data_IF_266523282284
#
_entry.id   IF_266523282284
#
_cell.length_a   1.000
_cell.length_b   1.000
_cell.length_c   1.000
_cell.angle_alpha   90.00
_cell.angle_beta   90.00
_cell.angle_gamma   90.00
#
_symmetry.space_group_name_H-M   'P 1'
#
loop_
_entity.id
_entity.type
_entity.pdbx_description
1 polymer ?
#
# COMPACT_ATOMS: atom_id res chain seq x y z
N UNK A 1 11.29 -14.75 -23.49
CA UNK A 1 10.86 -13.29 -24.25
C UNK A 1 12.16 -12.41 -24.46
N UNK A 2 12.79 -12.62 -25.62
CA UNK A 2 14.27 -11.61 -25.65
C UNK A 2 13.42 -10.10 -25.55
N UNK A 3 14.11 -9.83 -24.54
CA UNK A 3 13.86 -8.20 -23.89
C UNK A 3 14.65 -7.47 -25.33
N UNK A 4 14.38 -6.41 -25.83
CA UNK A 4 15.01 -5.35 -26.85
C UNK A 4 16.27 -4.64 -25.92
N UNK A 5 16.82 -4.32 -27.02
CA UNK A 5 18.58 -3.57 -26.65
C UNK A 5 17.98 -2.45 -25.44
N UNK A 6 18.39 -1.96 -24.46
CA UNK A 6 18.04 -1.33 -23.58
C UNK A 6 19.24 -0.88 -22.33
N UNK A 7 19.23 0.60 -21.69
CA UNK A 7 20.96 0.53 -21.33
C UNK A 7 20.24 -0.05 -19.60
N UNK A 8 19.49 -0.61 -19.30
CA UNK A 8 19.44 -1.52 -17.93
C UNK A 8 19.90 -2.52 -18.19
N UNK A 9 19.65 -3.17 -19.17
CA UNK A 9 20.15 -4.84 -19.54
C UNK A 9 21.70 -4.50 -19.79
N UNK A 10 21.90 -4.16 -20.47
CA UNK A 10 23.29 -3.07 -21.39
C UNK A 10 24.36 -2.80 -19.50
N UNK A 11 23.79 -2.48 -18.86
CA UNK A 11 24.56 -2.29 -17.84
C UNK A 11 23.77 -3.26 -16.23
N UNK A 12 23.77 -4.41 -16.72
CA UNK A 12 23.47 -5.32 -15.82
C UNK A 12 24.14 -5.86 -14.86
N UNK A 13 25.65 -5.88 -14.49
CA UNK A 13 26.45 -5.96 -13.60
C UNK A 13 26.59 -4.51 -12.68
N UNK A 14 26.46 -3.41 -13.07
CA UNK A 14 26.67 -2.49 -12.65
C UNK A 14 25.49 -2.48 -11.57
N UNK A 15 24.33 -2.59 -12.17
CA UNK A 15 22.71 -2.70 -11.29
C UNK A 15 22.67 -3.49 -10.07
N UNK A 16 23.45 -4.69 -10.48
CA UNK A 16 23.52 -5.70 -9.80
C UNK A 16 24.43 -5.76 -8.73
N UNK A 17 25.25 -5.25 -9.03
CA UNK A 17 26.69 -4.72 -7.63
C UNK A 17 25.97 -3.39 -7.03
N UNK A 18 25.83 -2.53 -7.57
CA UNK A 18 25.32 -1.36 -6.28
C UNK A 18 24.35 -1.57 -6.20
N UNK A 19 22.79 -2.47 -6.82
CA UNK A 19 21.53 -1.89 -5.74
C UNK A 19 21.33 -3.06 -4.53
N UNK A 20 22.78 -3.99 -4.57
CA UNK A 20 23.08 -5.07 -3.22
C UNK A 20 24.10 -4.62 -2.95
N UNK A 21 24.51 -3.73 -2.36
CA UNK A 21 25.62 -2.95 -2.12
C UNK A 21 25.28 -2.73 -0.72
N UNK A 22 26.17 -2.55 0.12
CA UNK A 22 26.52 -2.52 1.72
C UNK A 22 26.50 -1.01 1.59
N UNK A 23 26.97 0.50 0.68
CA UNK A 23 27.01 1.16 0.78
C UNK A 23 25.91 1.67 0.29
N UNK A 24 25.10 2.48 1.41
CA UNK A 24 24.30 3.87 1.10
C UNK A 24 24.16 4.54 -0.11
N UNK A 25 25.36 5.14 -0.43
CA UNK A 25 25.92 6.00 -2.07
C UNK A 25 25.23 5.21 -3.29
N UNK A 26 26.02 3.45 -3.05
CA UNK A 26 25.79 3.12 -4.26
C UNK A 26 24.20 2.58 -4.54
N UNK A 27 23.98 2.23 -3.79
CA UNK A 27 22.56 1.67 -3.68
C UNK A 27 21.43 3.08 -4.11
N UNK A 28 22.00 4.36 -3.49
CA UNK A 28 21.18 5.56 -4.18
C UNK A 28 21.60 5.45 -5.27
N UNK A 29 22.51 5.29 -5.71
CA UNK A 29 23.19 5.91 -7.17
C UNK A 29 22.37 5.13 -8.57
N UNK A 30 22.61 3.49 -8.02
CA UNK A 30 21.88 2.74 -9.13
C UNK A 30 20.29 2.74 -8.73
N UNK A 31 19.32 3.66 -7.68
CA UNK A 31 18.14 3.93 -7.90
C UNK A 31 17.83 5.02 -8.45
N UNK A 32 18.47 5.96 -8.29
CA UNK A 32 17.96 7.02 -9.32
C UNK A 32 18.45 7.04 -10.46
N UNK A 33 19.64 5.71 -11.07
CA UNK A 33 19.64 5.47 -12.50
C UNK A 33 18.60 5.17 -13.20
N UNK A 34 18.10 4.08 -12.48
CA UNK A 34 16.64 3.60 -12.60
C UNK A 34 15.26 4.44 -12.73
N UNK A 35 15.40 5.20 -11.73
CA UNK A 35 13.79 6.02 -11.98
C UNK A 35 14.26 7.18 -12.89
N UNK A 36 15.29 7.69 -13.14
CA UNK A 36 15.57 8.61 -13.93
C UNK A 36 14.91 7.90 -15.46
N UNK A 37 15.65 6.65 -16.03
CA UNK A 37 15.09 6.06 -17.27
C UNK A 37 13.77 5.69 -17.17
N UNK A 38 12.94 5.27 -16.01
CA UNK A 38 11.26 4.95 -16.06
C UNK A 38 10.81 6.41 -16.25
N UNK A 39 11.48 7.40 -15.62
CA UNK A 39 10.49 9.00 -15.88
C UNK A 39 10.82 9.04 -17.37
N UNK A 40 11.62 9.00 -17.86
CA UNK A 40 12.19 9.30 -19.16
C UNK A 40 11.09 9.03 -20.17
N UNK A 41 11.25 7.52 -19.82
CA UNK A 41 10.37 6.39 -21.36
C UNK A 41 8.50 6.86 -20.47
N UNK A 42 8.31 7.76 -19.82
CA UNK A 42 7.05 7.92 -19.59
C UNK A 42 6.46 9.06 -20.83
N UNK A 43 5.43 8.90 -21.89
CA UNK A 43 5.28 9.91 -22.54
C UNK A 43 3.61 10.15 -21.84
N UNK A 44 2.87 11.35 -22.48
CA UNK A 44 1.31 11.61 -22.58
C UNK A 44 0.99 10.70 -24.05
N UNK A 45 -0.52 9.84 -23.77
CA UNK A 45 -0.86 9.42 -25.11
C UNK A 45 -2.09 9.71 -25.00
N UNK A 46 -2.58 10.27 -25.75
CA UNK A 46 -4.64 10.48 -26.10
C UNK A 46 -5.62 9.45 -26.33
N UNK A 47 -5.94 9.08 -25.34
CA UNK A 47 -7.39 7.88 -25.67
C UNK A 47 -8.48 8.81 -26.07
N UNK A 48 -8.72 8.34 -27.32
CA UNK A 48 -10.09 8.79 -27.63
C UNK A 48 -11.26 8.50 -27.03
N UNK A 49 -11.35 7.40 -26.11
CA UNK A 49 -12.78 6.88 -25.70
C UNK A 49 -13.05 8.03 -25.07
N UNK A 50 -11.87 8.72 -24.25
CA UNK A 50 -12.49 9.61 -23.73
C UNK A 50 -12.95 11.34 -24.28
N UNK A 51 -14.08 11.52 -24.16
CA UNK A 51 -14.78 13.45 -24.46
C UNK A 51 -14.08 13.67 -23.73
N UNK A 52 -13.96 13.98 -22.86
CA UNK A 52 -13.71 15.19 -21.49
C UNK A 52 -12.58 15.11 -21.51
N UNK A 53 -11.48 16.90 -21.74
CA UNK A 53 -10.15 16.80 -21.76
C UNK A 53 -9.62 16.13 -20.32
N UNK A 54 -10.39 16.40 -19.60
CA UNK A 54 -9.33 15.74 -18.24
C UNK A 54 -9.49 14.29 -18.39
N UNK A 55 -9.85 13.41 -19.10
CA UNK A 55 -9.61 12.23 -19.30
C UNK A 55 -9.29 11.82 -20.67
N UNK A 56 -9.00 12.29 -21.49
CA UNK A 56 -8.47 12.08 -22.73
C UNK A 56 -6.57 11.93 -22.70
N UNK A 57 -6.56 12.23 -21.62
CA UNK A 57 -4.84 11.82 -21.58
C UNK A 57 -4.35 11.11 -20.54
N UNK A 58 -3.50 10.42 -21.06
CA UNK A 58 -2.45 8.98 -19.90
C UNK A 58 -1.35 9.26 -20.05
N UNK A 59 -0.83 9.19 -18.54
CA UNK A 59 0.64 8.99 -18.44
C UNK A 59 0.67 7.36 -19.34
N UNK A 60 1.59 7.42 -20.28
CA UNK A 60 2.04 5.94 -20.47
C UNK A 60 2.84 5.40 -20.34
N UNK A 61 3.56 4.17 -20.04
CA UNK A 61 5.48 4.24 -20.52
C UNK A 61 5.28 3.31 -21.21
N UNK A 62 6.82 3.14 -22.52
CA UNK A 62 7.32 2.56 -23.33
C UNK A 62 7.23 1.24 -23.12
N UNK A 63 6.68 0.42 -23.72
CA UNK A 63 6.43 -1.15 -23.89
C UNK A 63 7.76 -1.63 -23.15
N UNK A 64 9.08 -1.67 -23.46
CA UNK A 64 10.57 -2.03 -23.23
C UNK A 64 10.48 -1.78 -21.68
N UNK A 65 10.51 -0.56 -20.94
CA UNK A 65 10.25 0.44 -19.95
C UNK A 65 9.79 -0.35 -18.62
N UNK A 66 8.20 -0.83 -19.68
CA UNK A 66 7.34 -1.37 -18.62
C UNK A 66 7.38 -2.81 -18.45
N UNK A 67 7.86 -3.79 -19.05
CA UNK A 67 8.67 -4.75 -19.37
C UNK A 67 9.83 -4.97 -17.96
N UNK A 68 10.86 -4.01 -18.46
CA UNK A 68 11.76 -4.20 -17.17
C UNK A 68 11.03 -3.86 -15.67
N UNK A 69 10.45 -2.77 -15.68
CA UNK A 69 9.44 -2.55 -14.66
C UNK A 69 8.52 -3.74 -14.13
N UNK A 70 7.97 -4.37 -14.56
CA UNK A 70 7.25 -5.55 -14.37
C UNK A 70 7.82 -7.07 -13.60
N UNK A 71 9.27 -6.83 -14.75
CA UNK A 71 9.85 -8.17 -13.51
C UNK A 71 10.30 -7.41 -12.57
N UNK A 72 11.40 -6.30 -12.21
CA UNK A 72 12.04 -5.90 -10.77
C UNK A 72 10.16 -6.12 -9.81
N UNK A 73 9.29 -5.48 -10.32
CA UNK A 73 8.65 -5.93 -9.17
C UNK A 73 8.00 -7.08 -9.16
N UNK A 74 7.65 -7.83 -9.75
CA UNK A 74 7.77 -9.62 -9.94
C UNK A 74 8.87 -10.23 -8.82
N UNK A 75 9.67 -9.52 -9.18
CA UNK A 75 11.26 -10.08 -8.03
C UNK A 75 11.02 -9.85 -6.78
N UNK A 76 10.44 -8.36 -6.85
CA UNK A 76 10.44 -7.71 -5.36
C UNK A 76 8.71 -8.41 -5.26
N UNK A 77 8.34 -8.91 -5.65
CA UNK A 77 6.68 -9.77 -5.23
C UNK A 77 7.35 -11.01 -4.50
N UNK A 78 8.14 -11.80 -5.56
CA UNK A 78 8.91 -13.49 -5.19
C UNK A 78 9.53 -13.57 -3.72
N UNK A 79 10.69 -12.25 -3.95
CA UNK A 79 11.46 -12.43 -2.91
C UNK A 79 11.38 -11.86 -1.86
N UNK A 80 10.28 -10.99 -1.41
CA UNK A 80 9.96 -9.69 -0.24
C UNK A 80 8.68 -9.82 -0.04
N UNK A 81 7.68 -9.77 -0.75
CA UNK A 81 6.10 -9.85 -0.79
C UNK A 81 5.82 -10.75 0.43
N UNK A 82 6.03 -11.67 -0.80
CA UNK A 82 5.86 -13.21 -0.52
C UNK A 82 6.26 -14.26 0.25
N UNK A 83 7.29 -13.64 0.95
CA UNK A 83 8.31 -14.13 2.37
C UNK A 83 6.77 -14.84 3.34
N UNK A 84 6.95 -15.97 4.16
CA UNK A 84 6.24 -16.25 5.36
C UNK A 84 6.34 -15.46 6.53
N UNK A 85 7.26 -14.60 6.46
CA UNK A 85 7.12 -13.56 7.61
C UNK A 85 6.18 -12.60 7.42
N UNK A 86 6.76 -12.66 6.19
CA UNK A 86 5.63 -10.71 5.88
C UNK A 86 3.90 -11.40 6.06
N UNK A 87 3.61 -12.40 5.39
CA UNK A 87 2.58 -13.36 4.76
C UNK A 87 1.67 -13.45 6.65
N UNK A 88 1.90 -14.09 7.42
CA UNK A 88 2.53 -14.00 8.54
C UNK A 88 1.62 -12.65 9.56
N UNK A 89 2.40 -11.87 9.23
CA UNK A 89 2.22 -10.33 10.12
C UNK A 89 0.73 -10.15 8.95
N UNK A 90 0.57 -10.18 7.69
CA UNK A 90 -0.12 -9.46 7.06
C UNK A 90 -1.64 -10.21 7.27
N UNK A 91 -1.46 -11.47 7.44
CA UNK A 91 -2.48 -12.64 8.02
C UNK A 91 -3.29 -12.04 9.35
N UNK A 92 -2.01 -11.62 10.37
CA UNK A 92 -2.55 -10.94 11.55
C UNK A 92 -3.16 -9.36 11.27
N UNK A 93 -2.27 -8.93 10.30
CA UNK A 93 -3.24 -7.38 10.54
C UNK A 93 -4.61 -7.74 10.03
N UNK A 94 -5.24 -8.82 8.79
CA UNK A 94 -6.49 -9.12 8.70
C UNK A 94 -7.31 -9.17 9.25
N UNK A 95 -6.68 -10.39 10.46
CA UNK A 95 -7.74 -11.15 11.47
C UNK A 95 -7.89 -9.73 12.33
N UNK A 96 -6.79 -9.13 12.89
CA UNK A 96 -7.21 -7.78 13.93
C UNK A 96 -8.35 -6.67 13.27
N UNK A 97 -8.90 -6.59 11.66
CA UNK A 97 -9.51 -5.69 11.46
C UNK A 97 -10.94 -6.43 11.34
N UNK A 98 -10.46 -7.42 10.39
CA UNK A 98 -12.15 -8.33 10.41
C UNK A 98 -12.66 -8.14 12.19
N UNK A 99 -11.95 -8.54 12.89
CA UNK A 99 -12.25 -8.65 14.65
C UNK A 99 -12.57 -7.30 15.07
N UNK A 100 -12.27 -6.21 15.10
CA UNK A 100 -12.68 -4.94 15.17
C UNK A 100 -13.70 -4.72 14.40
N UNK A 101 -14.06 -4.74 13.19
CA UNK A 101 -14.75 -4.50 12.69
C UNK A 101 -16.38 -5.31 12.92
N UNK A 102 -16.21 -6.63 13.08
CA UNK A 102 -17.12 -7.07 13.65
C UNK A 102 -17.52 -6.74 15.09
N UNK A 103 -16.63 -6.56 15.92
CA UNK A 103 -17.44 -5.96 17.36
C UNK A 103 -17.85 -4.60 17.44
N UNK A 104 -17.32 -3.87 16.45
CA UNK A 104 -17.84 -2.59 16.25
C UNK A 104 -19.07 -2.48 15.55
N UNK A 105 -19.52 -3.75 14.85
CA UNK A 105 -21.08 -3.42 14.34
C UNK A 105 -21.83 -4.19 15.50
N UNK A 106 -21.03 -5.20 16.20
CA UNK A 106 -22.17 -5.82 17.27
C UNK A 106 -22.81 -4.92 18.20
N UNK A 107 -21.50 -3.98 18.72
CA UNK A 107 -21.72 -2.97 20.05
C UNK A 107 -21.48 -1.70 20.22
N UNK A 108 -22.29 -1.23 18.32
CA UNK A 108 -21.26 0.68 17.96
C UNK A 108 -21.76 1.49 19.01
N UNK A 109 -22.73 1.60 19.65
CA UNK A 109 -23.26 2.49 21.03
C UNK A 109 -22.45 2.68 22.03
N UNK A 110 -21.71 1.37 22.23
CA UNK A 110 -20.71 1.19 23.35
C UNK A 110 -19.06 1.26 22.93
N UNK A 111 -18.68 1.24 21.91
CA UNK A 111 -17.22 0.64 21.23
C UNK A 111 -16.90 2.06 20.45
N UNK A 112 -17.89 2.25 19.83
CA UNK A 112 -17.31 3.69 19.27
C UNK A 112 -17.27 5.24 19.81
N UNK A 113 -16.79 6.06 19.11
CA UNK A 113 -16.43 7.82 20.03
C UNK A 113 -17.75 8.18 19.71
N UNK A 114 -18.26 8.92 20.72
CA UNK A 114 -19.87 9.67 20.09
C UNK A 114 -20.09 10.61 18.90
N UNK A 115 -18.74 11.27 18.82
CA UNK A 115 -19.22 12.04 17.00
C UNK A 115 -19.51 10.66 15.93
N UNK A 116 -18.38 9.47 15.70
CA UNK A 116 -18.59 8.54 15.02
C UNK A 116 -19.71 7.62 14.79
N UNK A 117 -20.36 7.85 16.51
CA UNK A 117 -21.86 7.03 16.61
C UNK A 117 -23.01 7.76 15.94
N UNK A 118 -22.44 9.00 16.55
CA UNK A 118 -23.42 10.29 15.54
C UNK A 118 -23.73 10.13 14.10
N UNK A 119 -22.42 9.98 13.56
CA UNK A 119 -22.46 9.86 11.98
C UNK A 119 -22.91 8.36 11.60
N UNK A 120 -22.81 7.01 12.64
CA UNK A 120 -23.70 6.11 12.48
C UNK A 120 -24.99 5.98 12.55
N UNK A 121 -26.18 6.55 13.34
CA UNK A 121 -27.31 6.59 13.51
C UNK A 121 -27.84 7.55 12.23
N UNK A 122 -27.00 8.59 11.86
CA UNK A 122 -26.91 9.35 10.64
C UNK A 122 -27.40 9.02 9.12
N UNK A 123 -26.21 7.82 8.99
CA UNK A 123 -25.90 7.20 7.88
C UNK A 123 -27.37 5.95 7.22
N UNK A 124 -27.25 6.24 6.35
CA UNK A 124 -27.92 4.99 5.52
C UNK A 124 -27.32 4.16 4.79
N UNK A 125 -25.64 3.78 5.54
CA UNK A 125 -25.05 2.71 5.16
C UNK A 125 -24.01 2.66 6.52
N UNK A 126 -24.65 2.48 7.73
CA UNK A 126 -24.55 2.53 8.99
C UNK A 126 -22.39 1.69 9.12
N UNK A 127 -22.44 0.96 8.45
CA UNK A 127 -21.31 -0.67 7.97
C UNK A 127 -20.34 0.85 7.00
N UNK A 128 -20.53 1.30 7.08
CA UNK A 128 -19.48 2.26 6.06
C UNK A 128 -18.80 3.51 7.16
N UNK A 129 -19.50 3.83 7.57
CA UNK A 129 -18.92 4.34 8.85
C UNK A 129 -17.72 3.53 10.13
N UNK A 130 -18.28 2.59 10.03
CA UNK A 130 -17.40 1.55 10.95
C UNK A 130 -16.26 1.22 9.91
N UNK A 131 -16.17 1.41 8.57
CA UNK A 131 -15.68 1.07 8.11
C UNK A 131 -14.37 2.47 7.73
N UNK A 132 -14.80 3.58 7.52
CA UNK A 132 -14.12 4.89 7.15
C UNK A 132 -13.50 4.88 8.62
N UNK A 133 -14.07 4.98 9.90
CA UNK A 133 -13.56 5.18 11.20
C UNK A 133 -12.28 3.95 11.52
N UNK A 134 -12.40 2.67 10.83
CA UNK A 134 -11.01 1.72 10.78
C UNK A 134 -10.22 2.19 9.84
N UNK A 135 -10.49 2.87 8.88
CA UNK A 135 -9.43 3.15 7.93
C UNK A 135 -8.75 4.31 7.86
N UNK A 136 -9.48 5.02 9.30
CA UNK A 136 -8.71 6.81 9.52
C UNK A 136 -7.80 6.43 10.45
N UNK A 137 -7.33 5.21 11.16
CA UNK A 137 -6.57 4.69 12.02
C UNK A 137 -5.07 4.53 10.89
N UNK A 138 -4.00 4.62 11.74
CA UNK A 138 -2.85 4.32 11.89
C UNK A 138 -2.61 2.98 12.34
N UNK A 139 -1.27 2.31 11.72
CA UNK A 139 -1.50 0.54 11.97
C UNK A 139 -1.05 0.55 13.82
N UNK A 140 -0.40 1.76 14.45
CA UNK A 140 -0.23 1.51 16.02
C UNK A 140 -1.87 2.43 16.77
N UNK A 141 -2.42 2.80 16.37
CA UNK A 141 -3.89 3.36 16.82
C UNK A 141 -4.70 2.11 16.68
N UNK A 142 -5.11 1.24 15.49
CA UNK A 142 -5.66 0.02 15.35
C UNK A 142 -5.14 -0.85 16.25
N UNK A 143 -4.16 -1.19 16.40
CA UNK A 143 -3.28 -2.00 17.25
C UNK A 143 -3.95 -1.85 18.76
N UNK A 144 -3.61 -0.57 18.88
CA UNK A 144 -4.16 -0.53 19.94
C UNK A 144 -5.64 -0.06 20.27
N UNK A 145 -6.34 0.07 19.99
CA UNK A 145 -7.92 -0.26 20.02
C UNK A 145 -8.33 -1.60 20.11
N UNK A 146 -7.67 -2.50 18.87
CA UNK A 146 -7.64 -4.01 19.39
C UNK A 146 -7.23 -4.69 20.16
N UNK A 147 -6.12 -3.80 21.24
CA UNK A 147 -6.06 -4.74 22.51
C UNK A 147 -6.78 -4.43 23.73
N UNK A 148 -7.22 -2.90 23.15
CA UNK A 148 -8.05 -2.02 24.30
C UNK A 148 -9.37 -3.11 24.74
N UNK A 149 -10.00 -3.68 23.10
CA UNK A 149 -11.19 -4.49 22.92
C UNK A 149 -10.86 -5.88 23.41
N UNK A 150 -9.54 -6.37 22.94
CA UNK A 150 -9.87 -7.98 23.31
C UNK A 150 -8.84 -8.27 24.28
N UNK A 151 -7.53 -7.81 25.08
CA UNK A 151 -6.42 -8.19 25.51
C UNK A 151 -7.08 -7.78 27.11
N UNK A 152 -7.69 -8.94 28.09
CA UNK A 152 -7.81 -8.05 29.76
C UNK A 152 -6.54 -7.15 30.34
N UNK A 153 -6.70 -6.73 30.61
CA UNK A 153 -5.36 -5.26 31.59
C UNK A 153 -5.00 -4.48 30.79
N UNK A 154 -4.60 -4.51 29.29
CA UNK A 154 -4.47 -3.36 28.49
C UNK A 154 -5.38 -2.62 28.50
N UNK A 155 -5.66 -1.70 28.61
CA UNK A 155 -6.73 -0.58 28.60
C UNK A 155 -7.01 0.29 29.59
N UNK A 156 -6.27 1.74 29.76
CA UNK A 156 -6.65 2.60 31.04
C UNK A 156 -7.86 2.96 30.57
N UNK A 157 -8.98 3.00 31.95
CA UNK A 157 -10.01 4.01 31.47
C UNK A 157 -9.59 5.38 31.59
N UNK A 158 -8.53 6.04 31.36
CA UNK A 158 -8.02 7.12 30.44
C UNK A 158 -7.57 7.12 29.31
N UNK A 159 -7.20 6.04 28.29
CA UNK A 159 -7.06 6.46 26.88
C UNK A 159 -8.02 7.04 26.07
N UNK A 160 -8.31 7.84 26.17
CA UNK A 160 -8.72 8.71 25.43
C UNK A 160 -8.85 8.81 24.26
N UNK A 161 -10.70 8.72 23.43
CA UNK A 161 -10.41 9.20 21.95
C UNK A 161 -10.20 9.90 21.61
#
# INVERSE_FOLDING_TARGET
MEMPANPIADNIDFFTEKLFSDLRRERKHAISQLVSYFISEVGIHENAAFHHPLLQFNATMASTAHQILTLLKNFVLKHVILQPELQALQLKGQQMILQLFSRLVDNPQKLLPTPVYQDYLDSSNPHRVIADYIASHSDATATRLYHRLFTPGTGSIYDRF
#
